data_IF_355141182606
#
_entry.id   IF_355141182606
#
_cell.length_a   1.000
_cell.length_b   1.000
_cell.length_c   1.000
_cell.angle_alpha   90.00
_cell.angle_beta   90.00
_cell.angle_gamma   90.00
#
_symmetry.space_group_name_H-M   'P 1'
#
loop_
_entity.id
_entity.type
_entity.pdbx_description
1 polymer ?
#
# COMPACT_ATOMS: atom_id res chain seq x y z
N UNK A 1 9.30 -17.47 5.23
CA UNK A 1 10.59 -16.96 5.21
C UNK A 1 10.18 -17.40 7.81
N UNK A 2 11.12 -17.86 7.61
CA UNK A 2 11.40 -17.89 9.07
C UNK A 2 11.99 -16.92 9.87
N UNK A 3 11.49 -16.13 10.85
CA UNK A 3 11.56 -15.05 12.09
C UNK A 3 12.20 -15.77 13.01
N UNK A 4 13.59 -15.89 13.04
CA UNK A 4 14.03 -16.17 14.15
C UNK A 4 14.06 -14.79 15.36
N UNK A 5 13.18 -14.94 16.85
CA UNK A 5 12.87 -14.15 17.79
C UNK A 5 14.38 -14.18 18.77
N UNK A 6 14.97 -13.43 19.06
CA UNK A 6 15.95 -13.40 20.30
C UNK A 6 14.68 -13.13 21.34
N UNK A 7 14.50 -13.26 22.33
CA UNK A 7 13.59 -12.83 23.44
C UNK A 7 13.97 -11.22 24.35
N UNK A 8 15.29 -10.49 23.89
CA UNK A 8 15.59 -9.44 24.19
C UNK A 8 15.86 -8.54 23.39
N UNK A 9 15.69 -8.92 21.95
CA UNK A 9 15.61 -7.78 20.81
C UNK A 9 14.15 -8.12 20.14
N UNK A 10 13.67 -6.58 19.86
CA UNK A 10 12.36 -6.56 18.84
C UNK A 10 12.78 -7.47 17.83
N UNK A 11 12.28 -7.75 16.92
CA UNK A 11 12.45 -7.99 15.47
C UNK A 11 12.56 -6.91 14.75
N UNK A 12 13.54 -6.93 13.91
CA UNK A 12 13.95 -5.80 13.83
C UNK A 12 13.06 -5.34 12.41
N UNK A 13 12.44 -6.04 11.81
CA UNK A 13 11.75 -6.45 10.24
C UNK A 13 10.25 -5.80 10.32
N UNK A 14 10.02 -4.57 9.74
CA UNK A 14 8.75 -4.17 9.49
C UNK A 14 7.20 -4.89 10.34
N UNK A 15 7.04 -6.11 9.18
CA UNK A 15 5.94 -6.81 9.50
C UNK A 15 6.00 -7.76 10.70
N UNK A 16 7.11 -7.46 11.93
CA UNK A 16 6.95 -7.81 12.81
C UNK A 16 6.07 -7.56 14.22
N UNK A 17 5.40 -6.54 13.52
CA UNK A 17 4.30 -5.52 14.54
C UNK A 17 2.95 -6.11 14.09
N UNK A 18 2.30 -6.69 12.72
CA UNK A 18 1.69 -7.14 12.04
C UNK A 18 1.32 -8.80 12.70
N UNK A 19 2.44 -9.40 12.36
CA UNK A 19 2.44 -10.80 12.73
C UNK A 19 2.45 -10.70 14.06
N UNK A 20 3.09 -10.55 14.76
CA UNK A 20 3.19 -9.77 16.69
C UNK A 20 1.31 -10.48 17.21
N UNK A 21 0.84 -8.87 16.40
CA UNK A 21 -0.54 -8.63 16.65
C UNK A 21 -1.70 -9.84 16.45
N UNK A 22 -1.60 -10.36 15.36
CA UNK A 22 -2.23 -11.69 15.54
C UNK A 22 -1.80 -12.97 15.76
N UNK A 23 -0.47 -12.78 15.59
CA UNK A 23 -0.23 -14.48 16.65
C UNK A 23 -0.87 -13.65 18.33
N UNK A 24 -0.46 -12.62 18.57
CA UNK A 24 -0.94 -12.46 20.12
C UNK A 24 -2.41 -12.80 20.01
N UNK A 25 -3.49 -12.09 19.34
CA UNK A 25 -4.57 -12.26 19.43
C UNK A 25 -5.31 -13.88 19.28
N UNK A 26 -4.47 -14.99 18.35
CA UNK A 26 -4.80 -15.98 18.49
C UNK A 26 -4.24 -17.03 19.04
N UNK A 27 -3.62 -16.84 19.67
CA UNK A 27 -2.81 -17.81 21.05
C UNK A 27 -2.89 -16.99 22.20
N UNK A 28 -3.63 -16.12 22.73
CA UNK A 28 -3.51 -15.36 23.84
C UNK A 28 -5.06 -14.45 24.04
N UNK A 29 -6.39 -14.80 23.13
CA UNK A 29 -6.90 -14.35 22.46
C UNK A 29 -7.18 -12.61 22.23
N UNK A 30 -8.76 -12.00 22.26
CA UNK A 30 -8.91 -10.75 21.52
C UNK A 30 -8.35 -9.61 22.75
N UNK A 31 -8.04 -8.38 22.98
CA UNK A 31 -8.07 -7.62 23.46
C UNK A 31 -6.76 -8.04 24.39
N UNK A 32 -6.17 -8.74 24.13
CA UNK A 32 -4.89 -8.95 25.06
C UNK A 32 -3.79 -8.21 24.80
N UNK A 33 -3.14 -7.29 25.85
CA UNK A 33 -2.05 -6.47 25.57
C UNK A 33 -0.52 -7.18 25.55
N UNK A 34 -0.42 -8.16 26.30
CA UNK A 34 0.94 -8.94 26.60
C UNK A 34 0.48 -10.25 26.03
N UNK A 35 1.27 -11.36 25.92
CA UNK A 35 0.79 -12.29 25.12
C UNK A 35 2.44 -13.26 25.56
N UNK A 36 2.29 -13.48 27.07
CA UNK A 36 3.46 -14.06 27.41
C UNK A 36 4.27 -15.29 26.53
N UNK A 37 3.67 -16.21 26.23
CA UNK A 37 4.36 -17.37 25.04
C UNK A 37 4.98 -16.52 24.21
N UNK A 38 4.52 -15.68 23.53
CA UNK A 38 5.17 -14.65 22.45
C UNK A 38 6.70 -14.21 23.03
N UNK A 39 6.36 -13.55 24.54
CA UNK A 39 6.98 -12.65 24.91
C UNK A 39 8.49 -13.64 25.54
N UNK A 40 8.03 -14.68 25.98
CA UNK A 40 9.25 -16.18 26.39
C UNK A 40 10.14 -16.77 25.44
N UNK A 41 9.99 -16.24 24.37
CA UNK A 41 10.42 -16.79 22.99
C UNK A 41 10.24 -18.53 22.65
N UNK A 42 11.15 -18.73 21.84
CA UNK A 42 11.33 -20.21 21.54
C UNK A 42 9.88 -20.94 20.75
N UNK A 43 9.69 -19.82 20.05
CA UNK A 43 8.54 -20.33 18.80
C UNK A 43 9.12 -19.86 17.71
N UNK A 44 8.78 -20.89 16.32
CA UNK A 44 9.34 -21.23 15.31
C UNK A 44 8.30 -20.45 14.14
N UNK A 45 8.40 -19.30 13.95
CA UNK A 45 7.07 -18.86 13.13
C UNK A 45 7.14 -18.88 11.44
N UNK A 46 6.15 -19.62 10.76
CA UNK A 46 6.61 -19.23 9.88
C UNK A 46 5.19 -18.73 8.85
N UNK A 47 6.02 -17.43 8.18
CA UNK A 47 4.86 -16.68 7.49
C UNK A 47 4.21 -16.91 5.98
N UNK A 48 3.53 -16.58 5.66
CA UNK A 48 3.62 -16.64 3.78
C UNK A 48 4.53 -15.94 2.83
N UNK A 49 4.82 -14.76 3.34
CA UNK A 49 6.18 -14.32 2.94
C UNK A 49 6.91 -14.63 2.28
N UNK A 50 7.55 -14.61 0.70
CA UNK A 50 8.19 -14.88 0.09
C UNK A 50 9.16 -13.53 0.38
N UNK A 51 10.44 -14.08 0.46
CA UNK A 51 11.81 -13.23 0.98
C UNK A 51 12.24 -12.31 -0.14
N UNK A 52 12.53 -12.94 -1.09
CA UNK A 52 13.08 -12.40 -2.60
C UNK A 52 11.96 -11.37 -3.14
N UNK A 53 10.81 -11.49 -2.67
CA UNK A 53 9.73 -10.51 -3.27
C UNK A 53 9.68 -9.40 -2.37
N UNK A 54 9.71 -9.51 -0.93
CA UNK A 54 9.86 -8.37 0.28
C UNK A 54 10.83 -7.84 0.19
N UNK A 55 12.14 -8.27 -0.09
CA UNK A 55 13.28 -7.40 -0.72
C UNK A 55 13.01 -6.36 -1.64
N UNK A 56 12.54 -7.12 -3.04
CA UNK A 56 12.26 -6.22 -4.12
C UNK A 56 11.06 -5.24 -3.45
N UNK A 57 10.37 -5.32 -3.13
CA UNK A 57 9.38 -4.76 -2.29
C UNK A 57 9.79 -3.47 -1.70
N UNK A 58 10.23 -3.96 -0.52
CA UNK A 58 11.13 -3.07 0.26
C UNK A 58 11.79 -1.51 -0.42
N UNK A 59 12.83 -2.45 -1.35
CA UNK A 59 13.85 -1.47 -2.45
C UNK A 59 12.91 -0.49 -3.49
N UNK A 60 11.96 -1.00 -3.76
CA UNK A 60 11.05 -0.45 -4.30
C UNK A 60 10.22 0.84 -4.00
N UNK A 61 9.58 0.51 -2.69
CA UNK A 61 9.21 1.84 -2.04
C UNK A 61 10.16 2.49 -1.29
N UNK A 62 11.10 1.88 -1.05
CA UNK A 62 11.98 2.92 -0.09
C UNK A 62 13.01 4.13 -1.58
N UNK A 63 12.58 3.62 -2.88
CA UNK A 63 12.96 4.02 -4.01
C UNK A 63 12.13 5.36 -4.16
N UNK A 64 11.39 4.58 -4.47
CA UNK A 64 9.97 5.83 -4.73
C UNK A 64 10.07 6.77 -3.93
N UNK A 65 10.18 6.68 -2.40
CA UNK A 65 9.64 7.55 -1.55
C UNK A 65 10.82 8.46 -1.44
N UNK A 66 12.40 8.23 -2.30
CA UNK A 66 13.42 8.75 -1.93
C UNK A 66 13.88 9.66 -3.12
N UNK A 67 13.64 9.08 -4.56
CA UNK A 67 14.32 9.68 -5.81
C UNK A 67 13.34 11.03 -5.93
N UNK A 68 11.90 11.07 -5.39
CA UNK A 68 11.79 12.23 -6.11
C UNK A 68 12.11 13.49 -5.08
N UNK A 69 13.45 13.49 -4.10
CA UNK A 69 14.40 14.46 -3.54
C UNK A 69 15.53 14.40 -3.90
N UNK A 70 16.31 13.64 -4.85
CA UNK A 70 17.43 13.52 -5.33
C UNK A 70 17.72 14.55 -6.55
N UNK A 71 18.49 15.40 -6.08
CA UNK A 71 19.44 16.15 -7.45
C UNK A 71 19.35 15.62 -8.40
N UNK A 72 19.34 14.25 -8.37
CA UNK A 72 19.36 13.22 -9.84
C UNK A 72 18.84 12.10 -9.67
N UNK A 73 17.81 12.18 -9.89
CA UNK A 73 16.33 10.69 -9.58
C UNK A 73 17.50 9.77 -10.30
N UNK A 74 17.89 9.75 -12.05
CA UNK A 74 18.05 8.70 -12.29
C UNK A 74 19.76 8.00 -12.38
N UNK A 75 20.36 8.88 -11.64
CA UNK A 75 22.00 8.67 -11.14
C UNK A 75 21.50 7.79 -9.86
N UNK A 76 20.76 8.24 -8.75
CA UNK A 76 20.16 7.51 -7.58
C UNK A 76 19.70 5.81 -7.72
N UNK A 77 18.63 6.25 -8.90
CA UNK A 77 18.13 5.07 -8.90
C UNK A 77 19.12 4.03 -10.26
N UNK A 78 20.42 4.18 -10.43
CA UNK A 78 21.37 3.46 -11.07
C UNK A 78 22.03 2.83 -10.00
N UNK A 79 22.39 3.75 -9.11
CA UNK A 79 23.45 3.59 -7.95
C UNK A 79 22.52 2.61 -6.99
N UNK A 80 21.30 2.85 -6.84
CA UNK A 80 20.62 1.77 -6.29
C UNK A 80 20.38 0.49 -6.93
N UNK A 81 20.45 0.21 -8.29
CA UNK A 81 19.88 -0.71 -8.86
C UNK A 81 18.45 -0.71 -8.88
N UNK A 82 18.08 0.54 -9.17
CA UNK A 82 16.39 0.13 -9.49
C UNK A 82 15.64 0.99 -11.21
N UNK A 83 15.62 0.11 -11.78
CA UNK A 83 15.18 0.75 -12.82
C UNK A 83 14.36 2.42 -12.99
N UNK A 84 14.93 3.12 -13.55
CA UNK A 84 14.72 4.45 -13.51
C UNK A 84 13.47 4.77 -14.65
N UNK A 85 12.32 5.02 -14.38
CA UNK A 85 10.89 4.86 -15.25
C UNK A 85 10.38 6.70 -15.46
N UNK A 86 10.08 6.57 -16.75
CA UNK A 86 9.76 8.00 -17.19
C UNK A 86 8.97 8.68 -16.40
N UNK A 87 7.83 7.77 -15.73
CA UNK A 87 6.48 8.45 -14.94
C UNK A 87 7.21 9.03 -13.19
N UNK A 88 8.65 8.42 -13.12
CA UNK A 88 9.32 9.24 -12.02
C UNK A 88 9.83 10.33 -11.86
N UNK A 89 9.62 10.78 -12.96
CA UNK A 89 10.23 12.82 -13.51
C UNK A 89 8.54 13.58 -12.96
N UNK A 90 7.75 12.86 -12.42
CA UNK A 90 6.41 13.90 -12.37
C UNK A 90 6.47 13.67 -10.44
N UNK A 91 7.09 12.49 -10.24
CA UNK A 91 7.14 12.68 -8.39
C UNK A 91 8.12 13.64 -8.00
N UNK A 92 9.00 14.28 -8.81
CA UNK A 92 10.34 15.01 -8.60
C UNK A 92 9.10 16.51 -7.63
N UNK A 93 9.82 17.03 -6.67
CA UNK A 93 9.50 18.45 -6.11
C UNK A 93 8.16 17.84 -5.44
N UNK A 94 6.91 16.75 -5.53
CA UNK A 94 6.36 16.50 -4.57
C UNK A 94 6.45 16.20 -3.26
N UNK A 95 5.13 16.05 -2.29
CA UNK A 95 5.70 16.23 -0.99
C UNK A 95 5.66 14.47 -0.57
N UNK A 96 6.33 13.70 -0.75
CA UNK A 96 6.41 12.42 -1.06
C UNK A 96 7.24 12.23 -0.26
N UNK A 97 7.03 11.65 1.16
CA UNK A 97 7.99 11.40 1.68
C UNK A 97 7.87 9.51 2.53
N UNK A 98 7.14 8.87 2.42
CA UNK A 98 6.20 7.63 2.38
C UNK A 98 5.88 6.77 1.40
N UNK A 99 6.10 5.16 1.59
CA UNK A 99 4.81 4.52 0.55
C UNK A 99 4.84 3.23 1.49
N UNK A 100 4.27 2.75 0.81
CA UNK A 100 3.75 1.29 0.81
C UNK A 100 3.52 0.88 -0.21
N UNK A 101 3.53 -0.82 0.22
CA UNK A 101 3.42 -2.00 -0.93
C UNK A 101 2.47 -3.21 -0.21
N UNK A 102 1.51 -3.95 -0.66
CA UNK A 102 0.85 -5.22 -0.40
C UNK A 102 0.93 -6.13 -1.55
N UNK A 103 1.29 -7.56 -1.53
CA UNK A 103 1.61 -8.02 -2.85
C UNK A 103 0.49 -9.39 -2.11
N UNK A 104 -0.31 -9.72 -2.89
CA UNK A 104 -1.29 -10.94 -2.27
C UNK A 104 -1.44 -11.70 -3.44
N UNK A 105 -1.52 -13.39 -3.45
CA UNK A 105 -1.50 -14.08 -4.52
C UNK A 105 -3.31 -14.35 -3.92
N UNK A 106 -3.75 -13.83 -5.48
CA UNK A 106 -5.18 -14.01 -5.76
C UNK A 106 -6.18 -15.15 -5.40
N UNK A 107 -5.02 -16.40 -5.56
CA UNK A 107 -5.71 -17.53 -5.42
C UNK A 107 -5.93 -18.48 -4.24
N UNK A 108 -5.01 -17.71 -3.63
CA UNK A 108 -4.81 -18.34 -2.32
C UNK A 108 -4.97 -17.35 -0.86
N UNK A 109 -5.03 -15.79 -1.63
CA UNK A 109 -5.54 -14.97 -0.54
C UNK A 109 -4.44 -14.27 0.39
N UNK A 110 -3.12 -14.99 0.07
CA UNK A 110 -2.06 -15.10 1.26
C UNK A 110 -1.20 -13.59 1.08
N UNK A 111 -0.80 -13.53 2.17
CA UNK A 111 0.40 -12.01 1.54
C UNK A 111 1.41 -12.32 1.68
N UNK A 112 2.00 -12.46 0.27
CA UNK A 112 3.28 -12.65 -0.25
C UNK A 112 4.54 -11.28 0.09
N UNK A 113 4.15 -10.27 0.27
CA UNK A 113 5.19 -8.68 0.50
C UNK A 113 4.32 -8.15 0.98
N UNK A 114 4.36 -7.19 1.98
CA UNK A 114 4.27 -5.91 3.10
C UNK A 114 5.35 -5.69 2.99
N UNK A 115 5.03 -4.17 3.10
CA UNK A 115 6.07 -2.74 3.26
C UNK A 115 4.86 -1.63 3.99
N UNK A 116 5.16 -1.64 4.62
CA UNK A 116 4.31 -1.17 5.60
C UNK A 116 4.75 0.95 5.62
N UNK A 117 6.14 0.61 5.33
CA UNK A 117 6.88 2.14 5.33
C UNK A 117 7.77 2.24 4.97
N UNK A 118 8.42 3.45 3.71
CA UNK A 118 9.71 3.59 2.85
C UNK A 118 10.47 3.04 3.85
N UNK A 119 11.01 3.44 5.03
CA UNK A 119 12.25 3.16 5.51
C UNK A 119 11.94 3.19 7.00
N UNK A 120 11.60 1.36 7.44
CA UNK A 120 11.30 1.44 9.10
C UNK A 120 12.35 1.89 9.87
N UNK A 121 13.74 1.35 9.43
CA UNK A 121 14.43 1.91 10.04
C UNK A 121 15.17 3.08 10.28
N UNK A 122 14.61 3.73 9.79
CA UNK A 122 15.41 5.44 8.95
C UNK A 122 15.27 6.29 10.52
N UNK A 123 15.81 7.68 10.71
CA UNK A 123 15.06 8.29 11.15
C UNK A 123 14.21 9.24 10.98
N UNK A 124 13.82 9.27 12.37
CA UNK A 124 12.22 10.26 12.09
C UNK A 124 12.35 11.61 11.85
N UNK A 125 12.11 12.38 11.05
CA UNK A 125 11.53 13.63 10.88
C UNK A 125 10.04 14.18 10.98
N UNK A 126 10.08 15.34 10.56
CA UNK A 126 8.49 16.14 11.05
C UNK A 126 8.03 15.88 9.57
N UNK A 127 8.47 15.16 8.51
CA UNK A 127 8.01 15.00 7.05
C UNK A 127 7.40 13.21 7.41
N UNK A 128 8.48 12.65 8.09
CA UNK A 128 8.94 10.80 8.13
C UNK A 128 9.03 10.47 9.14
N UNK A 129 7.78 9.44 9.77
CA UNK A 129 7.73 8.58 10.77
C UNK A 129 8.13 7.33 10.22
N UNK A 130 8.81 6.58 10.79
CA UNK A 130 9.91 5.89 10.02
C UNK A 130 8.72 4.28 10.51
N UNK A 131 8.33 4.08 11.66
CA UNK A 131 7.53 3.19 12.44
C UNK A 131 6.12 3.35 12.14
N UNK A 132 5.51 4.53 11.61
CA UNK A 132 4.25 4.58 11.26
C UNK A 132 3.70 3.37 10.36
N UNK A 133 2.94 2.50 10.55
CA UNK A 133 2.54 1.10 9.46
C UNK A 133 0.91 2.19 8.55
N UNK A 134 1.72 2.72 7.21
CA UNK A 134 1.00 3.45 6.44
C UNK A 134 -0.48 2.60 6.11
N UNK A 135 0.14 1.16 5.89
CA UNK A 135 -1.23 -0.02 5.40
C UNK A 135 -2.00 -0.46 6.79
N UNK A 136 -1.29 0.05 7.82
CA UNK A 136 -2.52 -1.12 8.88
C UNK A 136 -2.92 0.33 9.89
N UNK A 137 -2.10 1.70 9.99
CA UNK A 137 -2.46 2.80 10.39
C UNK A 137 -3.33 3.87 9.94
N UNK A 138 -2.65 3.67 8.46
CA UNK A 138 -3.06 5.07 7.59
C UNK A 138 -4.28 4.78 6.99
N UNK A 139 -5.62 6.04 7.41
CA UNK A 139 -6.56 5.83 6.71
C UNK A 139 -6.38 7.09 5.60
N UNK A 140 -6.74 6.59 4.15
CA UNK A 140 -5.67 6.68 3.10
C UNK A 140 -7.32 6.99 1.96
N UNK A 141 -7.64 7.37 1.46
CA UNK A 141 -8.25 7.72 0.00
C UNK A 141 -8.23 6.80 -0.73
N UNK A 142 -9.22 5.95 -1.14
CA UNK A 142 -8.70 5.12 -2.18
C UNK A 142 -8.31 5.22 -3.52
N UNK A 143 -9.21 6.64 -3.68
CA UNK A 143 -8.79 6.90 -5.23
C UNK A 143 -9.56 5.77 -6.10
N UNK A 144 -9.32 6.04 -7.65
CA UNK A 144 -9.52 4.91 -8.49
C UNK A 144 -9.05 3.76 -8.15
N UNK A 145 -8.46 3.57 -6.64
CA UNK A 145 -8.87 1.90 -6.57
C UNK A 145 -9.87 1.45 -6.17
N UNK A 146 -10.86 2.11 -5.54
CA UNK A 146 -12.53 1.71 -5.25
C UNK A 146 -13.17 1.77 -6.44
N UNK A 147 -13.04 1.80 -7.41
CA UNK A 147 -13.76 1.51 -8.91
C UNK A 147 -14.65 0.44 -9.09
N UNK A 148 -13.32 -0.82 -9.25
CA UNK A 148 -13.41 -1.89 -8.84
C UNK A 148 -14.50 -3.07 -8.47
N UNK A 149 -14.69 -2.26 -7.24
CA UNK A 149 -15.43 -2.65 -5.81
C UNK A 149 -16.70 -2.03 -6.31
N UNK A 150 -17.04 -0.53 -6.51
CA UNK A 150 -18.29 0.23 -6.97
C UNK A 150 -19.27 -0.28 -8.30
N UNK A 151 -18.15 -0.90 -9.06
CA UNK A 151 -18.85 -1.31 -10.22
C UNK A 151 -19.26 -2.92 -9.79
N UNK A 152 -18.23 -3.78 -8.91
CA UNK A 152 -18.81 -5.24 -9.11
C UNK A 152 -19.84 -4.90 -8.03
N UNK A 153 -20.16 -4.30 -7.00
CA UNK A 153 -21.32 -3.66 -6.21
C UNK A 153 -22.17 -3.63 -7.15
N UNK A 154 -22.21 -2.33 -7.89
CA UNK A 154 -23.16 -2.41 -8.81
C UNK A 154 -23.63 -3.09 -9.61
N UNK A 155 -23.16 -4.35 -10.28
CA UNK A 155 -23.35 -5.27 -11.08
C UNK A 155 -23.97 -6.00 -9.96
N UNK A 156 -23.94 -6.49 -9.01
CA UNK A 156 -23.94 -7.63 -8.42
C UNK A 156 -25.52 -7.40 -7.57
N UNK A 157 -25.70 -6.12 -7.47
CA UNK A 157 -27.51 -5.19 -7.22
C UNK A 157 -27.90 -5.12 -8.06
N UNK A 158 -27.54 -5.56 -9.57
CA UNK A 158 -28.32 -5.12 -10.75
C UNK A 158 -28.81 -4.31 -11.17
N UNK A 159 -28.09 -3.05 -10.71
CA UNK A 159 -27.99 -1.64 -10.68
C UNK A 159 -27.58 -0.97 -12.14
N UNK A 160 -26.35 -1.48 -12.31
CA UNK A 160 -25.59 -1.15 -13.42
C UNK A 160 -25.25 -2.95 -14.19
N UNK A 161 -24.76 -2.58 -15.57
CA UNK A 161 -24.65 -3.67 -16.51
C UNK A 161 -22.83 -3.08 -17.05
N UNK A 162 -22.03 -4.24 -17.54
CA UNK A 162 -20.98 -3.84 -18.66
C UNK A 162 -21.35 -2.58 -19.57
N UNK A 163 -22.67 -3.02 -20.12
CA UNK A 163 -23.28 -2.38 -21.36
C UNK A 163 -23.58 -0.94 -20.60
N UNK A 164 -23.98 -0.77 -19.43
CA UNK A 164 -24.72 0.98 -19.18
C UNK A 164 -23.70 1.63 -19.68
N UNK A 165 -24.29 2.95 -19.55
CA UNK A 165 -23.60 4.48 -20.28
C UNK A 165 -23.73 5.52 -19.57
N UNK A 166 -22.89 6.02 -18.57
CA UNK A 166 -22.52 6.93 -17.48
C UNK A 166 -22.41 8.11 -18.76
N UNK A 167 -22.77 9.57 -18.30
CA UNK A 167 -22.68 10.81 -18.95
C UNK A 167 -21.61 11.19 -18.66
N UNK A 168 -20.50 11.50 -18.96
CA UNK A 168 -19.06 11.82 -18.64
C UNK A 168 -19.24 13.52 -19.14
N UNK A 169 -19.45 14.11 -18.44
CA UNK A 169 -19.99 15.69 -18.73
C UNK A 169 -19.94 16.24 -16.91
N UNK A 170 -19.74 17.58 -16.85
CA UNK A 170 -19.75 18.27 -15.83
C UNK A 170 -20.53 18.56 -15.13
N UNK A 171 -20.92 17.97 -14.13
CA UNK A 171 -22.59 18.48 -13.46
C UNK A 171 -21.73 18.71 -12.24
N UNK A 172 -22.45 19.70 -11.23
CA UNK A 172 -22.79 19.91 -10.27
C UNK A 172 -23.60 19.13 -9.11
N UNK A 173 -22.75 18.45 -8.39
CA UNK A 173 -23.01 17.64 -7.17
C UNK A 173 -24.19 18.29 -6.16
N UNK A 174 -24.28 19.76 -5.72
CA UNK A 174 -24.59 20.35 -5.05
C UNK A 174 -23.59 20.73 -4.15
N UNK A 175 -24.08 21.69 -3.70
CA UNK A 175 -23.28 22.76 -2.57
C UNK A 175 -21.95 23.64 -3.27
N UNK A 176 -21.83 23.66 -4.18
CA UNK A 176 -20.71 23.90 -5.37
C UNK A 176 -19.79 22.73 -5.23
N UNK A 177 -19.76 21.37 -5.21
CA UNK A 177 -18.90 20.54 -5.81
C UNK A 177 -19.24 20.36 -7.38
N UNK A 178 -18.57 20.61 -8.36
CA UNK A 178 -18.18 20.43 -9.56
C UNK A 178 -17.43 19.32 -9.84
N UNK A 179 -17.07 18.38 -9.61
CA UNK A 179 -15.98 17.42 -9.83
C UNK A 179 -15.58 17.44 -11.64
N UNK A 180 -14.40 17.22 -11.22
CA UNK A 180 -13.73 17.55 -12.61
C UNK A 180 -12.52 16.10 -13.15
N UNK A 181 -12.97 15.88 -14.57
CA UNK A 181 -11.75 14.44 -14.86
C UNK A 181 -9.91 15.26 -14.78
N UNK A 182 -8.96 14.04 -14.78
CA UNK A 182 -7.74 14.23 -14.18
C UNK A 182 -7.15 15.31 -15.73
N UNK A 183 -7.79 15.29 -17.02
CA UNK A 183 -7.06 15.81 -18.30
C UNK A 183 -8.67 16.78 -18.47
N UNK A 184 -9.48 17.16 -17.56
CA UNK A 184 -10.16 18.41 -17.57
C UNK A 184 -11.13 17.84 -19.24
N UNK A 185 -11.24 17.12 -20.05
CA UNK A 185 -12.27 16.30 -20.83
C UNK A 185 -13.52 15.52 -21.18
N UNK A 186 -14.16 16.39 -21.15
CA UNK A 186 -16.00 15.56 -21.30
C UNK A 186 -15.36 14.56 -22.83
N UNK A 187 -16.68 13.57 -22.64
CA UNK A 187 -15.96 12.44 -23.18
C UNK A 187 -17.74 12.03 -23.48
N UNK A 188 -19.00 12.62 -23.25
CA UNK A 188 -20.24 12.48 -23.34
C UNK A 188 -20.74 11.04 -22.70
N UNK A 189 -21.37 10.63 -23.69
CA UNK A 189 -21.58 8.83 -23.56
C UNK A 189 -20.92 7.87 -23.36
N UNK A 190 -20.59 7.29 -22.05
CA UNK A 190 -19.43 6.12 -22.35
C UNK A 190 -20.21 5.45 -21.39
N UNK A 191 -19.78 3.89 -22.15
CA UNK A 191 -19.96 2.87 -21.62
C UNK A 191 -19.01 2.25 -20.37
N UNK A 192 -19.87 1.87 -19.64
CA UNK A 192 -19.05 1.11 -17.87
C UNK A 192 -17.71 0.72 -18.45
N UNK A 193 -17.65 -0.69 -19.35
CA UNK A 193 -16.43 -1.00 -19.77
C UNK A 193 -15.06 -0.24 -20.41
N UNK A 194 -15.74 1.02 -21.14
CA UNK A 194 -14.92 2.13 -21.78
C UNK A 194 -14.17 2.59 -20.68
N UNK A 195 -14.98 3.04 -19.88
CA UNK A 195 -14.43 4.11 -18.45
C UNK A 195 -13.97 3.90 -16.92
N UNK A 196 -13.56 2.40 -17.32
CA UNK A 196 -12.47 1.87 -16.68
C UNK A 196 -11.19 1.45 -17.36
N UNK A 197 -10.81 1.96 -18.75
CA UNK A 197 -9.77 1.78 -19.50
C UNK A 197 -9.42 3.46 -19.37
#
# INVERSE_FOLDING_TARGET
MTIWGNPLRPAPHPNSRLIRSELATKICGEGVTTCSVLERGGLTIQTTLDYKLQKIAEKGVKAAAILPHQKNPAAYAKQIGVPYQAWMKNLVGKTLYNGTLIAEDYQSGQVIAYVGSADYNGKANKRFQPKFDVLADGWRQPGSGFKPIMYATGIANRNITAASVFMDVTTDMGGGYVPTDADMLERGPVRMQDALR
#
